data_IF_913197114948
#
_entry.id   IF_913197114948
#
_cell.length_a   1.000
_cell.length_b   1.000
_cell.length_c   1.000
_cell.angle_alpha   90.00
_cell.angle_beta   90.00
_cell.angle_gamma   90.00
#
_symmetry.space_group_name_H-M   'P 1'
#
loop_
_entity.id
_entity.type
_entity.pdbx_description
1 polymer ?
#
# COMPACT_ATOMS: atom_id res chain seq x y z
N UNK A 1 -9.41 -8.03 17.87
CA UNK A 1 -10.51 -7.94 16.93
C UNK A 1 -9.75 -7.17 15.67
N UNK A 2 -8.89 -8.32 14.67
CA UNK A 2 -8.76 -7.40 13.31
C UNK A 2 -8.12 -5.92 12.97
N UNK A 3 -7.30 -6.03 13.90
CA UNK A 3 -6.21 -4.74 13.77
C UNK A 3 -5.25 -4.70 12.11
N UNK A 4 -6.36 -4.91 11.67
CA UNK A 4 -5.53 -5.01 9.76
C UNK A 4 -6.46 -4.34 8.74
N UNK A 5 -5.16 -3.57 7.58
CA UNK A 5 -5.85 -3.06 6.72
C UNK A 5 -5.79 -3.93 6.01
N UNK A 6 -6.44 -4.36 5.20
CA UNK A 6 -6.25 -4.46 3.20
C UNK A 6 -6.53 -3.54 2.51
N UNK A 7 -5.70 -3.40 1.55
CA UNK A 7 -5.66 -2.50 0.13
C UNK A 7 -5.38 -3.17 -0.68
N UNK A 8 -6.84 -3.58 -1.31
CA UNK A 8 -7.16 -4.53 -2.57
C UNK A 8 -6.32 -4.18 -3.91
N UNK A 9 -5.97 -2.58 -4.00
CA UNK A 9 -5.81 -2.53 -5.18
C UNK A 9 -4.14 -2.91 -5.89
N UNK A 10 -3.29 -3.11 -4.64
CA UNK A 10 -2.28 -3.63 -4.81
C UNK A 10 -2.04 -4.97 -3.75
N UNK A 11 -3.11 -5.50 -3.16
CA UNK A 11 -2.68 -6.78 -2.64
C UNK A 11 -2.03 -6.51 -1.04
N UNK A 12 -1.97 -5.28 -0.60
CA UNK A 12 -1.19 -4.92 0.43
C UNK A 12 -2.11 -5.21 1.77
N UNK A 13 -1.52 -6.20 2.59
CA UNK A 13 -2.13 -6.64 3.89
C UNK A 13 -1.56 -5.91 4.94
N UNK A 14 -2.09 -5.37 6.13
CA UNK A 14 -0.76 -4.45 7.10
C UNK A 14 -2.25 -4.99 8.58
N UNK A 15 -0.46 -5.04 9.43
CA UNK A 15 -1.83 -5.58 10.89
C UNK A 15 -1.65 -4.44 11.75
N UNK A 16 -1.65 -2.84 11.38
CA UNK A 16 -1.21 -1.79 11.99
C UNK A 16 -2.16 -0.74 11.56
N UNK A 17 -3.80 -1.62 12.49
CA UNK A 17 -5.13 -0.59 11.73
C UNK A 17 -4.95 0.39 12.34
N UNK A 18 -4.49 0.27 13.72
CA UNK A 18 -4.50 1.49 14.83
C UNK A 18 -3.84 2.58 14.57
N UNK A 19 -2.48 2.48 13.91
CA UNK A 19 -1.17 3.75 13.44
C UNK A 19 -1.86 3.98 12.31
N UNK A 20 -2.15 3.85 11.34
CA UNK A 20 -2.92 4.06 10.30
C UNK A 20 -4.17 5.08 10.51
N UNK A 21 -5.12 4.76 11.09
CA UNK A 21 -5.75 5.41 11.93
C UNK A 21 -5.95 6.88 12.34
N UNK A 22 -4.18 6.68 13.19
CA UNK A 22 -3.90 7.22 13.66
C UNK A 22 -2.74 8.13 13.06
N UNK A 23 -2.74 8.23 11.61
CA UNK A 23 -2.19 9.30 10.75
C UNK A 23 -0.78 8.48 10.16
N UNK A 24 -0.15 7.46 10.59
CA UNK A 24 1.11 6.57 10.26
C UNK A 24 0.56 6.11 9.20
N UNK A 25 1.12 6.78 8.10
CA UNK A 25 0.53 6.24 6.20
C UNK A 25 1.79 6.29 5.35
N UNK A 26 3.07 6.40 6.37
CA UNK A 26 4.07 6.48 5.25
C UNK A 26 4.19 4.63 4.75
N UNK A 27 4.32 4.07 5.38
CA UNK A 27 4.26 2.54 4.41
C UNK A 27 3.40 2.26 3.48
N UNK A 28 1.77 2.89 4.09
CA UNK A 28 0.75 2.44 2.82
C UNK A 28 0.67 3.66 1.71
N UNK A 29 1.63 4.76 1.64
CA UNK A 29 1.58 5.60 1.12
C UNK A 29 2.74 4.80 -0.10
N UNK A 30 4.33 4.73 0.24
CA UNK A 30 5.47 3.87 0.05
C UNK A 30 5.57 2.53 -0.94
N UNK A 31 4.44 1.94 -0.70
CA UNK A 31 3.36 0.21 -1.38
C UNK A 31 2.84 1.22 -2.33
N UNK A 32 1.89 2.22 -2.66
CA UNK A 32 0.67 2.54 -3.43
C UNK A 32 1.96 3.52 -4.45
N UNK A 33 3.05 4.25 -4.01
CA UNK A 33 3.95 4.84 -5.45
C UNK A 33 4.22 3.92 -5.95
N UNK A 34 5.22 2.43 -5.40
CA UNK A 34 6.04 1.30 -5.59
C UNK A 34 4.87 0.56 -6.70
N UNK A 35 3.66 0.56 -6.55
CA UNK A 35 3.03 -0.12 -7.40
C UNK A 35 2.92 0.71 -8.25
N UNK A 36 2.35 1.82 -8.69
CA UNK A 36 2.26 2.77 -9.77
C UNK A 36 3.16 2.85 -10.51
N UNK A 37 4.54 3.21 -9.95
CA UNK A 37 5.96 2.75 -10.45
C UNK A 37 6.16 1.44 -11.56
N UNK A 38 6.34 0.62 -11.13
CA UNK A 38 6.01 -0.36 -11.30
C UNK A 38 5.36 -0.93 -12.92
N UNK A 39 3.83 -0.45 -12.24
CA UNK A 39 3.05 -0.41 -13.54
C UNK A 39 3.48 0.51 -14.77
N UNK A 40 3.79 1.44 -14.21
CA UNK A 40 3.70 2.54 -15.48
C UNK A 40 5.55 1.95 -16.29
N UNK A 41 6.18 1.20 -15.56
CA UNK A 41 7.40 1.01 -16.21
C UNK A 41 6.86 -0.40 -17.00
N UNK A 42 6.37 -1.29 -16.64
CA UNK A 42 5.66 -2.21 -17.45
C UNK A 42 4.93 -1.63 -18.88
N UNK A 43 4.04 -0.29 -18.64
CA UNK A 43 3.94 0.07 -19.54
C UNK A 43 4.56 0.68 -20.83
N UNK A 44 5.54 1.04 -20.09
CA UNK A 44 6.90 1.53 -20.80
C UNK A 44 7.76 0.53 -21.76
N UNK A 45 7.16 -0.15 -21.56
CA UNK A 45 8.08 -1.78 -22.41
C UNK A 45 9.30 -1.68 -22.44
N UNK A 46 10.15 -1.57 -20.80
CA UNK A 46 11.43 -2.22 -20.74
C UNK A 46 11.50 -4.15 -20.49
#
# INVERSE_FOLDING_TARGET
>A
PQGRMTDHRIGLTTYRLAEVLGGDLDEVMDALIAADQAEKLAEQGL
#
